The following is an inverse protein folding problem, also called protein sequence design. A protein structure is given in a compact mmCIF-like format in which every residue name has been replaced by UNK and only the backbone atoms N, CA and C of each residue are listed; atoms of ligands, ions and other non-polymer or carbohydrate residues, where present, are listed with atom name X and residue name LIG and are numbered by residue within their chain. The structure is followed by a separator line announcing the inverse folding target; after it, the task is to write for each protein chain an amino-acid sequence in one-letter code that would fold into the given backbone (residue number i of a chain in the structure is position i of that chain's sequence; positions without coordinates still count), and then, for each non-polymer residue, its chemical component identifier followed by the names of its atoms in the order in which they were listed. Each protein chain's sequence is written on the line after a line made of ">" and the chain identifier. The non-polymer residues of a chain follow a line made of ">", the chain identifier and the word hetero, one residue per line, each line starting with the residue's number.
data_IF_533058985579
#
_entry.id   IF_533058985579
#
_cell.length_a   1.000
_cell.length_b   1.000
_cell.length_c   1.000
_cell.angle_alpha   90.00
_cell.angle_beta   90.00
_cell.angle_gamma   90.00
#
_symmetry.space_group_name_H-M   'P 1'
#
loop_
_entity.id
_entity.type
_entity.pdbx_description
1 polymer ?
#
# COMPACT_ATOMS: atom_id res chain seq x y z
N UNK A 1 11.89 1.08 27.86
CA UNK A 1 11.76 1.06 26.28
C UNK A 1 11.34 0.14 25.41
N UNK A 2 10.23 -0.48 25.20
CA UNK A 2 10.18 -1.29 24.56
C UNK A 2 10.68 -1.75 23.11
N UNK A 3 11.63 -2.57 22.91
CA UNK A 3 12.02 -2.34 21.36
C UNK A 3 10.75 -2.75 20.53
N UNK A 4 11.07 -2.12 19.57
CA UNK A 4 9.84 -2.26 18.46
C UNK A 4 9.87 -3.51 18.27
N UNK A 5 8.76 -3.85 17.92
CA UNK A 5 8.54 -5.48 17.37
C UNK A 5 9.14 -5.29 15.68
N UNK A 6 9.19 -6.87 15.33
CA UNK A 6 9.23 -7.14 14.02
C UNK A 6 8.49 -6.75 12.77
N UNK A 7 7.35 -6.41 13.25
CA UNK A 7 6.40 -5.85 12.74
C UNK A 7 5.51 -3.84 12.43
N UNK A 8 6.21 -3.49 13.60
CA UNK A 8 6.30 -2.07 13.33
C UNK A 8 6.32 -1.38 12.34
N UNK A 9 6.83 -1.79 11.25
CA UNK A 9 7.15 -1.41 9.90
C UNK A 9 6.14 -1.24 9.23
N UNK A 10 6.08 -0.36 7.81
CA UNK A 10 5.16 -0.51 6.88
C UNK A 10 5.91 -1.02 5.43
N UNK A 11 5.19 -2.29 5.13
CA UNK A 11 5.42 -3.14 3.99
C UNK A 11 4.55 -2.89 2.49
N UNK A 12 5.77 -3.10 1.55
CA UNK A 12 4.84 -2.80 0.32
C UNK A 12 5.46 -4.15 -0.50
N UNK A 13 3.97 -4.39 -2.04
CA UNK A 13 4.51 -5.17 -3.06
C UNK A 13 3.42 -4.82 -3.62
N UNK A 14 3.88 -5.46 -4.86
CA UNK A 14 3.01 -6.01 -5.96
C UNK A 14 1.74 -6.79 -5.99
N UNK A 15 0.55 -6.88 -5.56
CA UNK A 15 -0.37 -7.47 -5.11
C UNK A 15 -1.05 -8.44 -6.24
N UNK A 16 -0.78 -8.01 -7.69
CA UNK A 16 -1.40 -8.53 -8.64
C UNK A 16 -0.15 -9.43 -9.32
N UNK A 17 -0.72 -10.59 -10.23
CA UNK A 17 0.23 -11.54 -11.22
C UNK A 17 1.33 -10.42 -11.58
N UNK A 18 2.00 -11.54 -11.62
CA UNK A 18 3.21 -10.58 -12.82
C UNK A 18 3.17 -10.66 -14.46
N UNK A 19 2.95 -10.07 -15.37
CA UNK A 19 3.09 -10.01 -16.84
C UNK A 19 2.67 -8.44 -17.14
N UNK A 20 2.04 -8.09 -18.27
CA UNK A 20 1.28 -7.07 -18.91
C UNK A 20 -0.41 -7.27 -18.94
N UNK A 21 -0.96 -5.87 -18.02
CA UNK A 21 -2.02 -6.26 -18.17
C UNK A 21 -2.63 -4.70 -18.09
N UNK A 22 -3.94 -4.34 -18.02
CA UNK A 22 -4.62 -3.39 -17.89
C UNK A 22 -4.50 -2.22 -16.85
N UNK A 23 -4.58 -3.25 -15.87
CA UNK A 23 -4.06 -2.39 -14.40
C UNK A 23 -3.58 -3.17 -13.75
N UNK A 24 -2.25 -3.25 -12.64
CA UNK A 24 -2.04 -3.90 -11.54
C UNK A 24 -2.14 -2.46 -10.42
N UNK A 25 -2.32 -3.35 -9.33
CA UNK A 25 -2.02 -3.00 -7.69
C UNK A 25 -0.89 -3.49 -6.92
N UNK A 26 -0.32 -2.27 -6.23
CA UNK A 26 0.47 -2.28 -5.32
C UNK A 26 0.03 -1.97 -3.80
N UNK A 27 0.42 -2.65 -2.90
CA UNK A 27 -0.24 -2.55 -1.76
C UNK A 27 0.64 -2.48 -0.89
N UNK A 28 0.10 -1.33 0.08
CA UNK A 28 1.13 -1.10 1.43
C UNK A 28 -0.02 -1.69 2.78
N UNK A 29 0.91 -1.83 3.91
CA UNK A 29 0.46 -2.33 5.14
C UNK A 29 0.92 -1.76 6.08
N UNK A 30 0.66 -1.19 7.22
CA UNK A 30 1.50 -0.09 8.16
C UNK A 30 0.87 0.71 8.64
N UNK A 31 1.75 0.99 9.79
CA UNK A 31 0.76 2.55 10.39
C UNK A 31 1.43 3.97 9.83
N UNK A 32 2.34 3.66 8.76
CA UNK A 32 3.01 4.64 7.61
C UNK A 32 2.31 4.76 6.11
N UNK A 33 1.50 3.46 6.07
CA UNK A 33 0.87 3.50 4.38
C UNK A 33 -0.01 4.70 3.87
N UNK A 34 -0.94 5.34 5.03
CA UNK A 34 -1.24 6.58 4.59
C UNK A 34 -0.62 7.70 4.34
N UNK A 35 0.36 8.28 5.10
CA UNK A 35 1.28 9.01 5.33
C UNK A 35 2.36 9.01 3.93
N UNK A 36 2.69 7.55 3.72
CA UNK A 36 3.93 7.03 2.56
C UNK A 36 2.86 7.78 1.12
N UNK A 37 1.88 6.93 1.11
CA UNK A 37 1.17 7.30 -0.22
C UNK A 37 0.58 8.77 -0.02
N UNK A 38 -0.06 9.51 0.70
CA UNK A 38 -0.27 11.04 0.90
C UNK A 38 0.64 11.52 -0.05
N UNK A 39 2.06 11.55 0.97
CA UNK A 39 3.05 12.42 0.30
C UNK A 39 3.67 12.31 -1.58
N UNK A 40 2.90 11.31 -2.23
CA UNK A 40 3.31 10.72 -3.34
C UNK A 40 1.43 11.35 -3.69
N UNK A 41 0.71 11.91 -3.37
CA UNK A 41 -0.43 12.32 -3.88
C UNK A 41 -1.09 13.40 -3.90
N UNK A 42 -0.67 14.46 -4.59
CA UNK A 42 -1.12 15.71 -4.37
C UNK A 42 -2.22 16.08 -4.55
N UNK A 43 -3.03 15.21 -5.29
CA UNK A 43 -4.91 15.22 -5.35
C UNK A 43 -5.61 15.66 -4.75
N UNK A 44 -5.23 14.90 -3.33
CA UNK A 44 -6.08 15.15 -2.15
C UNK A 44 -5.21 14.76 -0.83
N UNK A 45 -5.58 15.21 -0.01
CA UNK A 45 -4.76 14.56 1.71
C UNK A 45 -5.71 13.87 1.89
N UNK A 46 -4.98 12.73 1.38
CA UNK A 46 -5.90 11.04 1.66
C UNK A 46 -6.07 10.96 3.54
N UNK A 47 -4.88 11.50 3.99
CA UNK A 47 -5.14 11.38 5.67
C UNK A 47 -6.16 11.73 6.25
N UNK A 48 -7.16 12.59 5.81
CA UNK A 48 -8.13 13.40 6.00
C UNK A 48 -9.54 12.54 5.40
N UNK A 49 -9.39 11.61 4.24
CA UNK A 49 -10.72 10.64 3.86
C UNK A 49 -10.84 9.62 4.98
N UNK A 50 -12.10 9.19 4.29
CA UNK A 50 -13.03 8.33 5.05
C UNK A 50 -12.55 6.74 4.95
N UNK A 51 -12.47 6.05 5.12
CA UNK A 51 -12.06 4.77 4.92
C UNK A 51 -13.39 4.11 4.15
N UNK A 52 -12.37 3.00 3.29
CA UNK A 52 -13.38 2.29 2.13
C UNK A 52 -14.00 3.12 1.02
N UNK A 53 -13.23 4.49 0.52
CA UNK A 53 -13.28 5.06 -0.55
C UNK A 53 -12.17 5.10 -1.46
N UNK A 54 -12.53 5.72 -2.78
CA UNK A 54 -11.66 5.31 -3.87
C UNK A 54 -11.13 7.04 -4.25
N UNK A 55 -10.24 7.38 -4.52
CA UNK A 55 -9.38 8.69 -4.83
C UNK A 55 -8.45 8.58 -6.44
N UNK A 56 -8.87 9.09 -7.58
CA UNK A 56 -8.54 8.89 -8.44
C UNK A 56 -7.35 10.26 -9.05
N UNK A 57 -6.36 10.22 -8.98
CA UNK A 57 -5.62 11.44 -9.49
C UNK A 57 -4.22 10.78 -9.82
N UNK A 58 -3.19 11.72 -10.26
CA UNK A 58 -1.88 11.71 -10.79
C UNK A 58 -0.62 11.32 -9.04
N UNK A 59 -0.25 10.25 -9.01
CA UNK A 59 0.78 9.99 -8.68
C UNK A 59 2.18 10.42 -8.79
N UNK A 60 2.49 10.85 -8.05
CA UNK A 60 4.22 12.06 -8.22
C UNK A 60 5.13 11.76 -7.29
N UNK A 61 6.17 11.58 -7.67
CA UNK A 61 7.48 11.63 -6.54
C UNK A 61 8.76 12.74 -7.20
N UNK A 62 8.54 13.62 -6.31
CA UNK A 62 9.14 15.14 -6.92
C UNK A 62 8.27 15.66 -8.00
N UNK A 63 8.94 15.81 -9.19
CA UNK A 63 8.35 17.07 -10.23
C UNK A 63 8.19 15.86 -11.23
N UNK A 64 8.11 14.15 -11.16
CA UNK A 64 7.93 13.67 -12.07
C UNK A 64 6.63 12.95 -11.74
N UNK A 65 5.89 12.86 -12.36
CA UNK A 65 4.26 11.59 -12.69
C UNK A 65 4.88 10.55 -12.84
N UNK A 66 4.29 9.70 -12.08
CA UNK A 66 4.61 8.40 -12.42
C UNK A 66 3.73 7.19 -12.74
N UNK A 67 2.21 8.06 -12.78
CA UNK A 67 1.30 6.89 -13.38
C UNK A 67 -0.30 7.88 -13.08
N UNK A 68 -1.41 8.29 -13.85
CA UNK A 68 -2.28 8.08 -13.22
C UNK A 68 -3.31 6.92 -12.25
N UNK A 69 -3.48 7.00 -11.53
CA UNK A 69 -4.24 5.85 -10.48
C UNK A 69 -5.03 5.80 -9.69
N UNK A 70 -5.92 5.13 -9.33
CA UNK A 70 -6.89 4.90 -8.36
C UNK A 70 -6.07 4.53 -7.07
N UNK A 71 -6.79 5.33 -6.16
CA UNK A 71 -6.37 5.08 -4.73
C UNK A 71 -7.75 4.36 -3.65
N UNK A 72 -6.98 3.47 -3.32
CA UNK A 72 -8.17 2.62 -2.03
C UNK A 72 -7.87 3.02 -0.81
N UNK A 73 -8.91 3.06 0.10
CA UNK A 73 -8.10 3.56 1.67
C UNK A 73 -8.70 2.36 2.11
N UNK A 74 -8.21 1.78 3.26
CA UNK A 74 -8.75 1.02 3.99
C UNK A 74 -7.99 0.95 5.83
N UNK A 75 -8.70 1.82 7.04
CA UNK A 75 -8.46 1.99 7.93
C UNK A 75 -8.44 1.30 8.84
N UNK A 76 -7.25 0.85 9.65
CA UNK A 76 -7.33 -0.01 11.18
C UNK A 76 -8.44 0.21 11.90
N UNK A 77 -9.47 -0.87 11.73
CA UNK A 77 -8.96 -2.06 12.06
C UNK A 77 -9.98 -3.04 10.82
N UNK A 78 -10.36 -2.36 10.02
CA UNK A 78 -11.24 -3.02 8.87
C UNK A 78 -10.97 -2.64 7.53
N UNK A 79 -9.70 -3.28 7.90
CA UNK A 79 -8.70 -4.42 6.28
C UNK A 79 -8.27 -5.64 6.71
N UNK A 80 -7.64 -5.81 5.10
CA UNK A 80 -7.12 -7.49 5.29
C UNK A 80 -6.66 -7.58 6.27
N UNK A 81 -5.44 -6.52 6.83
CA UNK A 81 -4.01 -7.03 7.54
C UNK A 81 -4.64 -7.04 9.04
N UNK A 82 -5.39 -5.90 9.41
CA UNK A 82 -6.07 -5.46 10.32
C UNK A 82 -5.07 -3.97 10.70
N UNK A 83 -4.57 -4.05 9.76
CA UNK A 83 -3.68 -2.19 10.18
C UNK A 83 -4.47 -1.35 9.34
N UNK A 84 -3.64 0.05 9.01
CA UNK A 84 -3.90 0.54 7.79
C UNK A 84 -3.46 -0.11 6.53
N UNK A 85 -4.30 0.42 5.09
CA UNK A 85 -3.39 -0.36 4.20
C UNK A 85 -4.27 0.54 3.25
N UNK A 86 -3.24 0.79 2.06
CA UNK A 86 -3.21 1.33 0.77
C UNK A 86 -3.24 0.48 -0.40
N UNK A 87 -4.31 0.91 -1.32
CA UNK A 87 -4.19 -0.07 -1.93
C UNK A 87 -4.01 0.99 -3.69
N UNK A 88 -2.95 0.69 -4.39
CA UNK A 88 -2.48 1.33 -5.60
C UNK A 88 -2.48 0.90 -6.96
N UNK A 89 -4.24 1.33 -7.66
CA UNK A 89 -4.27 0.68 -9.04
C UNK A 89 -3.79 1.28 -10.41
N UNK A 90 -2.46 1.03 -10.85
CA UNK A 90 -1.90 1.77 -11.64
C UNK A 90 -2.29 0.79 -12.90
N UNK A 91 -1.91 1.45 -14.37
CA UNK A 91 -1.43 0.60 -15.71
C UNK A 91 -0.80 -0.59 -15.14
N UNK A 92 -0.91 -1.55 -15.67
CA UNK A 92 -0.63 -2.79 -15.45
C UNK A 92 0.60 -3.01 -16.43
N UNK A 93 1.42 -2.20 -17.00
CA UNK A 93 2.96 -2.04 -16.99
C UNK A 93 3.37 -2.63 -16.09
N UNK A 94 4.82 -3.68 -15.72
CA UNK A 94 5.66 -3.75 -15.24
C UNK A 94 6.52 -3.25 -14.82
N UNK A 95 7.50 -1.87 -15.66
CA UNK A 95 7.80 -0.76 -15.40
C UNK A 95 6.87 0.37 -14.73
N UNK A 96 5.41 0.74 -14.88
CA UNK A 96 4.57 1.33 -13.98
C UNK A 96 5.15 0.99 -12.73
N UNK A 97 4.56 -0.25 -12.37
CA UNK A 97 4.42 -0.76 -10.70
C UNK A 97 5.86 -1.21 -10.40
N UNK A 98 6.88 -1.09 -10.65
CA UNK A 98 8.05 -1.00 -10.32
C UNK A 98 8.31 0.45 -9.92
N UNK A 99 8.21 1.35 -10.71
CA UNK A 99 8.82 2.55 -10.29
C UNK A 99 7.91 3.19 -9.00
N UNK A 100 6.66 2.94 -9.24
CA UNK A 100 6.09 3.23 -7.65
C UNK A 100 5.93 2.49 -6.56
N UNK A 101 6.27 1.68 -6.60
CA UNK A 101 6.81 0.37 -5.21
C UNK A 101 7.99 0.86 -4.95
N UNK A 102 8.88 1.62 -5.81
CA UNK A 102 10.54 1.89 -5.86
C UNK A 102 10.41 3.28 -5.05
N UNK A 103 9.09 4.13 -5.29
CA UNK A 103 8.68 5.49 -4.94
C UNK A 103 7.96 5.23 -3.28
N UNK A 104 6.97 4.52 -3.54
CA UNK A 104 6.92 3.82 -1.93
C UNK A 104 7.77 3.49 -1.00
N UNK A 105 9.35 2.94 -1.40
CA UNK A 105 9.62 2.36 -0.51
C UNK A 105 10.89 3.59 0.05
N UNK A 106 11.08 4.54 -1.15
CA UNK A 106 12.17 5.62 -0.82
C UNK A 106 11.32 6.68 0.39
N UNK A 107 9.86 6.24 0.56
CA UNK A 107 9.15 7.09 1.51
C UNK A 107 9.39 5.98 2.80
N UNK A 108 9.97 4.93 3.08
CA UNK A 108 9.85 4.30 4.32
C UNK A 108 9.28 3.23 4.07
N UNK A 109 8.58 2.77 3.14
CA UNK A 109 8.08 1.25 2.95
C UNK A 109 9.12 0.18 2.93
N UNK A 110 8.81 -1.13 3.41
CA UNK A 110 9.92 -1.78 3.10
C UNK A 110 9.45 -3.11 2.25
N UNK A 111 9.68 -3.96 1.27
CA UNK A 111 9.34 -4.68 0.85
C UNK A 111 8.82 -5.85 1.43
N UNK A 112 7.54 -6.11 1.71
CA UNK A 112 6.91 -7.58 2.04
C UNK A 112 7.38 -8.66 1.65
N UNK A 113 8.10 -9.55 2.48
CA UNK A 113 8.20 -10.98 2.34
C UNK A 113 6.78 -11.40 1.91
N UNK A 114 7.37 -13.09 1.34
CA UNK A 114 6.43 -14.19 0.92
C UNK A 114 5.31 -13.91 2.13
N UNK A 115 4.28 -14.06 1.68
CA UNK A 115 2.77 -14.53 2.92
C UNK A 115 2.53 -13.09 3.77
N UNK A 116 3.62 -12.31 3.81
CA UNK A 116 3.58 -11.21 4.93
C UNK A 116 1.81 -10.22 5.13
N UNK A 117 1.66 -10.41 4.54
CA UNK A 117 0.05 -9.46 4.32
C UNK A 117 -0.63 -10.42 5.21
N UNK A 118 -0.85 -11.73 4.54
CA UNK A 118 -1.64 -12.71 5.73
C UNK A 118 -1.15 -12.92 6.76
N UNK A 119 0.22 -13.53 7.14
CA UNK A 119 0.58 -13.29 8.45
C UNK A 119 0.33 -12.92 9.56
N UNK A 120 0.47 -11.17 8.93
CA UNK A 120 -0.21 -9.94 9.69
C UNK A 120 -1.73 -10.02 9.82
N UNK A 121 -2.64 -10.33 9.14
CA UNK A 121 -3.75 -10.87 9.19
C UNK A 121 -4.10 -11.25 10.04
N UNK A 122 -3.20 -12.83 10.24
CA UNK A 122 -3.33 -13.74 11.39
C UNK A 122 -3.18 -13.23 12.60
N UNK A 123 -1.95 -12.46 12.78
CA UNK A 123 -1.60 -11.80 14.14
C UNK A 123 -2.75 -11.12 14.73
N UNK A 124 -3.35 -9.98 14.11
CA UNK A 124 -4.14 -9.15 13.95
C UNK A 124 -5.90 -9.63 14.46
N UNK A 125 -5.77 -11.39 14.25
CA UNK A 125 -7.05 -11.72 14.51
C UNK A 125 -7.98 -11.60 13.56
N UNK A 126 -8.00 -11.56 12.15
CA UNK A 126 -8.83 -11.25 11.45
C UNK A 126 -8.85 -12.68 10.44
N UNK A 127 -8.21 -13.54 10.40
CA UNK A 127 -8.03 -14.96 9.82
C UNK A 127 -7.56 -15.96 11.06
N UNK A 128 -7.74 -17.43 10.87
CA UNK A 128 -7.26 -18.09 11.74
C UNK A 128 -6.71 -18.91 10.86
N UNK A 129 -5.60 -19.85 11.44
CA UNK A 129 -4.83 -20.81 10.63
C UNK A 129 -5.02 -21.56 9.69
N UNK A 130 -6.50 -21.53 9.32
CA UNK A 130 -6.94 -22.50 8.68
C UNK A 130 -7.34 -22.24 7.09
N UNK A 131 -8.29 -20.76 7.39
CA UNK A 131 -8.67 -19.57 6.33
C UNK A 131 -7.37 -19.35 5.57
#
# INVERSE_FOLDING_TARGET
>A
MKQPSRWDDTIVAIATAPGIAALGIIRLSGAEAFTIVDQLFPSKNLLQQASHTLHVGFLKDAHTILDEVVISLFKNPRSYTGEDVVEISCHGSPFVLKQVMEACIKKGARLARPGEFTQRAFLNGKLDLTQ
#
